data_IF_963260309130
#
_entry.id   IF_963260309130
#
_cell.length_a   1.000
_cell.length_b   1.000
_cell.length_c   1.000
_cell.angle_alpha   90.00
_cell.angle_beta   90.00
_cell.angle_gamma   90.00
#
_symmetry.space_group_name_H-M   'P 1'
#
loop_
_entity.id
_entity.type
_entity.pdbx_description
1 polymer ?
#
# COMPACT_ATOMS: atom_id res chain seq x y z
N UNK A 1 1.03 -27.08 -9.30
CA UNK A 1 1.05 -26.80 -7.76
C UNK A 1 2.20 -25.17 -7.94
N UNK A 2 2.93 -25.30 -8.83
CA UNK A 2 3.88 -24.23 -9.29
C UNK A 2 2.84 -22.66 -9.40
N UNK A 3 1.98 -23.04 -10.03
CA UNK A 3 1.45 -21.65 -10.77
C UNK A 3 0.61 -21.42 -9.46
N UNK A 4 -0.06 -21.92 -9.10
CA UNK A 4 -0.80 -21.23 -7.53
C UNK A 4 0.03 -20.94 -6.34
N UNK A 5 0.94 -21.20 -6.42
CA UNK A 5 2.22 -20.47 -5.55
C UNK A 5 2.65 -19.47 -5.91
N UNK A 6 2.91 -19.30 -7.13
CA UNK A 6 3.80 -17.92 -7.83
C UNK A 6 2.40 -17.09 -7.61
N UNK A 7 1.56 -17.48 -7.93
CA UNK A 7 0.45 -16.53 -8.11
C UNK A 7 -0.08 -16.21 -6.82
N UNK A 8 0.22 -17.15 -5.89
CA UNK A 8 -0.38 -16.29 -4.23
C UNK A 8 0.84 -15.57 -3.65
N UNK A 9 2.25 -15.92 -4.51
CA UNK A 9 3.22 -14.97 -3.59
C UNK A 9 3.30 -13.52 -4.30
N UNK A 10 3.22 -13.37 -5.70
CA UNK A 10 2.59 -11.97 -5.93
C UNK A 10 1.85 -11.36 -5.87
N UNK A 11 0.45 -11.66 -5.69
CA UNK A 11 -0.56 -10.89 -4.67
C UNK A 11 -0.03 -10.47 -3.07
N UNK A 12 0.64 -11.47 -2.46
CA UNK A 12 1.29 -10.90 -1.38
C UNK A 12 2.09 -9.81 -1.83
N UNK A 13 3.26 -10.08 -2.70
CA UNK A 13 4.10 -9.34 -2.48
C UNK A 13 3.13 -7.62 -3.08
N UNK A 14 2.44 -7.99 -3.91
CA UNK A 14 1.61 -6.50 -4.69
C UNK A 14 1.05 -5.57 -3.31
N UNK A 15 0.36 -6.25 -2.25
CA UNK A 15 -0.33 -6.36 -1.22
C UNK A 15 0.77 -5.59 -0.27
N UNK A 16 1.95 -5.99 0.30
CA UNK A 16 2.92 -5.50 0.51
C UNK A 16 3.24 -3.87 -0.25
N UNK A 17 3.74 -4.34 -0.82
CA UNK A 17 4.30 -3.12 -1.77
C UNK A 17 3.60 -1.83 -1.22
N UNK A 18 1.97 -1.68 -1.72
CA UNK A 18 1.04 -0.86 -1.80
C UNK A 18 0.93 -0.47 -0.42
N UNK A 19 0.94 -1.18 0.77
CA UNK A 19 0.91 -0.74 2.34
C UNK A 19 1.73 -0.27 2.57
N UNK A 20 3.25 -0.33 2.45
CA UNK A 20 4.21 0.31 1.97
C UNK A 20 4.54 1.37 1.83
N UNK A 21 3.91 1.81 0.20
CA UNK A 21 4.25 2.98 -0.47
C UNK A 21 2.67 4.01 0.29
N UNK A 22 1.88 3.69 0.37
CA UNK A 22 0.18 4.42 1.09
C UNK A 22 1.45 5.12 2.49
N UNK A 23 1.95 3.85 3.33
CA UNK A 23 2.46 4.33 4.21
C UNK A 23 3.74 5.44 4.30
N UNK A 24 4.81 5.44 3.33
CA UNK A 24 5.26 6.23 2.76
C UNK A 24 4.83 7.49 2.78
N UNK A 25 3.55 7.85 1.54
CA UNK A 25 2.93 9.24 2.03
C UNK A 25 2.40 9.52 3.07
N UNK A 26 2.06 8.69 3.76
CA UNK A 26 1.35 8.89 5.22
C UNK A 26 2.62 9.57 6.61
N UNK A 27 3.82 8.95 6.18
CA UNK A 27 5.25 9.62 6.73
C UNK A 27 5.35 10.35 6.06
N UNK A 28 5.70 11.07 5.06
CA UNK A 28 6.07 12.15 4.69
C UNK A 28 5.06 13.28 4.98
N UNK A 29 3.70 13.16 4.86
CA UNK A 29 2.97 14.27 4.73
C UNK A 29 2.81 13.97 6.61
N UNK A 30 3.27 13.49 7.49
CA UNK A 30 2.81 13.80 9.01
C UNK A 30 4.46 14.52 8.93
N UNK A 31 5.71 14.03 8.37
CA UNK A 31 6.67 14.90 8.62
C UNK A 31 6.89 16.73 7.75
N UNK A 32 5.91 16.30 6.94
CA UNK A 32 5.87 18.00 6.48
C UNK A 32 4.43 18.74 7.41
N UNK A 33 4.27 18.53 8.75
CA UNK A 33 3.61 19.07 9.89
C UNK A 33 1.42 18.65 8.96
N UNK A 34 1.80 17.90 8.27
CA UNK A 34 0.31 17.48 7.70
C UNK A 34 -0.83 17.01 8.75
N UNK A 35 -1.68 17.14 8.99
CA UNK A 35 -2.37 16.45 10.32
C UNK A 35 -3.59 15.55 9.09
N UNK A 36 -2.86 14.28 9.09
CA UNK A 36 -3.76 12.89 8.54
C UNK A 36 -4.78 12.34 9.39
N UNK A 37 -5.47 12.58 9.08
CA UNK A 37 -6.59 11.90 10.03
C UNK A 37 -7.44 10.34 9.89
N UNK A 38 -7.08 9.72 8.37
CA UNK A 38 -7.28 8.82 8.14
C UNK A 38 -6.02 7.89 7.66
N UNK A 39 -5.65 6.82 7.64
CA UNK A 39 -4.80 6.12 6.67
C UNK A 39 -5.85 5.05 5.76
N UNK A 40 -5.55 5.43 4.56
CA UNK A 40 -6.42 4.37 3.65
C UNK A 40 -5.44 3.42 3.03
N UNK A 41 -5.70 2.16 3.31
CA UNK A 41 -4.80 1.11 2.34
C UNK A 41 -5.53 0.68 1.13
N UNK A 42 -5.24 0.88 -0.22
CA UNK A 42 -5.47 0.63 -1.15
C UNK A 42 -5.03 1.40 -2.43
N UNK A 43 -6.21 1.19 -3.63
CA UNK A 43 -5.93 2.17 -4.76
C UNK A 43 -7.39 3.06 -4.54
N UNK A 44 -6.55 4.23 -4.23
CA UNK A 44 -7.50 5.70 -4.27
C UNK A 44 -8.47 5.49 -5.76
N UNK A 45 -9.51 6.29 -5.92
CA UNK A 45 -10.93 6.22 -6.62
C UNK A 45 -9.97 6.94 -7.86
N UNK A 46 -9.99 6.16 -8.69
CA UNK A 46 -9.59 7.00 -10.33
C UNK A 46 -10.74 7.61 -11.11
N UNK A 47 -10.34 8.65 -10.95
CA UNK A 47 -11.29 9.68 -11.26
C UNK A 47 -11.66 9.98 -13.20
#
# INVERSE_FOLDING_TARGET
>A
MSFLWSLGSFIIAIAVLVSVHEYGHFWAARKCGIKVHRFSIGFGKVI
#
